data_IF_450182728529
#
_entry.id   IF_450182728529
#
_cell.length_a   1.000
_cell.length_b   1.000
_cell.length_c   1.000
_cell.angle_alpha   90.00
_cell.angle_beta   90.00
_cell.angle_gamma   90.00
#
_symmetry.space_group_name_H-M   'P 1'
#
loop_
_entity.id
_entity.type
_entity.pdbx_description
1 polymer ?
#
# COMPACT_ATOMS: atom_id res chain seq x y z
N UNK A 1 -17.54 7.13 2.46
CA UNK A 1 -16.20 7.88 2.67
C UNK A 1 -16.70 9.30 3.58
N UNK A 2 -15.22 9.11 4.29
CA UNK A 2 -14.86 9.83 5.33
C UNK A 2 -14.70 11.27 5.07
N UNK A 3 -15.28 12.17 6.35
CA UNK A 3 -15.30 13.44 6.30
C UNK A 3 -13.88 13.77 7.58
N UNK A 4 -13.30 14.62 7.45
CA UNK A 4 -12.61 15.77 8.16
C UNK A 4 -13.10 16.98 8.37
N UNK A 5 -13.34 17.63 9.29
CA UNK A 5 -14.34 18.90 9.87
C UNK A 5 -13.38 19.10 11.07
N UNK A 6 -12.64 20.93 10.85
CA UNK A 6 -12.52 21.56 11.69
C UNK A 6 -12.95 22.97 12.23
N UNK A 7 -13.49 22.92 13.27
CA UNK A 7 -13.99 24.31 14.00
C UNK A 7 -13.36 24.98 14.08
N UNK A 8 -13.68 26.48 14.24
CA UNK A 8 -13.17 27.63 14.46
C UNK A 8 -12.34 27.74 15.94
N UNK A 9 -13.23 27.08 16.65
CA UNK A 9 -12.52 26.75 18.43
C UNK A 9 -11.37 25.63 18.20
N UNK A 10 -10.80 25.03 17.01
CA UNK A 10 -9.95 24.68 17.34
C UNK A 10 -9.97 22.79 17.23
N UNK A 11 -11.67 22.52 17.47
CA UNK A 11 -11.72 21.00 17.77
C UNK A 11 -11.95 20.86 16.21
N UNK A 12 -11.77 19.07 16.14
CA UNK A 12 -11.89 18.32 15.43
C UNK A 12 -12.42 17.17 15.06
N UNK A 13 -13.42 17.00 13.73
CA UNK A 13 -14.26 15.54 14.03
C UNK A 13 -14.08 14.82 12.64
N UNK A 14 -13.56 14.19 12.84
CA UNK A 14 -13.79 12.60 11.56
C UNK A 14 -14.76 12.00 11.85
N UNK A 15 -15.34 11.60 10.63
CA UNK A 15 -17.01 10.63 10.84
C UNK A 15 -16.81 10.10 9.19
N UNK A 16 -17.27 8.79 8.94
CA UNK A 16 -17.61 7.59 8.23
C UNK A 16 -19.05 8.21 8.24
N UNK A 17 -19.55 7.66 6.49
CA UNK A 17 -20.62 7.99 6.07
C UNK A 17 -21.17 6.77 4.98
N UNK A 18 -22.42 6.63 5.07
CA UNK A 18 -22.81 5.58 3.84
C UNK A 18 -24.26 5.89 3.69
N UNK A 19 -24.46 5.82 2.21
CA UNK A 19 -25.78 6.26 1.52
C UNK A 19 -26.31 7.73 2.44
N UNK A 20 -25.37 8.70 2.98
CA UNK A 20 -25.63 10.30 3.43
C UNK A 20 -25.93 9.72 5.09
N UNK A 21 -26.00 8.60 5.40
CA UNK A 21 -26.11 8.47 6.96
C UNK A 21 -24.60 8.16 8.06
N UNK A 22 -24.59 8.74 9.18
CA UNK A 22 -23.50 8.45 9.36
C UNK A 22 -23.35 6.94 9.85
N UNK A 23 -22.46 6.51 9.61
CA UNK A 23 -21.73 4.95 9.40
C UNK A 23 -20.46 4.47 10.08
N UNK A 24 -20.06 3.93 10.53
CA UNK A 24 -18.29 3.35 11.17
C UNK A 24 -17.99 3.94 12.20
N UNK A 25 -17.29 4.65 12.07
CA UNK A 25 -16.78 5.22 13.01
C UNK A 25 -16.13 6.52 13.53
N UNK A 26 -16.26 7.47 14.30
CA UNK A 26 -16.09 8.78 14.66
C UNK A 26 -15.22 8.99 15.55
N UNK A 27 -14.49 10.26 15.37
CA UNK A 27 -13.85 10.38 16.35
C UNK A 27 -13.59 12.06 16.73
N UNK A 28 -14.12 12.41 17.58
CA UNK A 28 -13.86 13.75 17.65
C UNK A 28 -13.29 13.89 18.94
N UNK A 29 -12.07 15.09 18.47
CA UNK A 29 -10.75 15.89 19.14
C UNK A 29 -11.12 17.29 19.35
N UNK A 30 -11.47 17.58 20.98
CA UNK A 30 -11.67 18.32 21.25
C UNK A 30 -10.53 19.42 21.73
N UNK A 31 -10.59 21.08 21.50
CA UNK A 31 -9.12 21.72 21.53
C UNK A 31 -8.73 21.83 22.74
N UNK A 32 -9.63 21.37 24.15
CA UNK A 32 -9.00 21.61 25.32
C UNK A 32 -8.03 20.14 25.14
N UNK A 33 -7.73 19.14 24.57
CA UNK A 33 -7.13 18.06 24.81
C UNK A 33 -7.91 17.05 25.19
N UNK A 34 -9.13 16.85 25.20
CA UNK A 34 -10.21 15.61 25.06
C UNK A 34 -10.35 15.29 24.09
N UNK A 35 -10.61 13.68 24.06
CA UNK A 35 -10.94 12.87 22.91
C UNK A 35 -12.13 11.80 23.04
N UNK A 36 -13.21 12.18 21.94
CA UNK A 36 -14.15 11.21 22.08
C UNK A 36 -14.22 10.39 20.71
N UNK A 37 -14.32 9.15 21.09
CA UNK A 37 -14.61 8.15 20.09
C UNK A 37 -15.73 6.99 20.25
N UNK A 38 -16.67 7.02 19.20
CA UNK A 38 -17.81 6.30 19.05
C UNK A 38 -17.96 5.67 17.55
N UNK A 39 -18.98 4.49 17.74
CA UNK A 39 -19.18 3.51 17.01
C UNK A 39 -20.74 3.95 16.29
N UNK A 40 -21.23 3.84 15.20
CA UNK A 40 -22.27 4.17 14.30
C UNK A 40 -22.97 3.08 13.26
N UNK A 41 -23.98 3.17 13.11
CA UNK A 41 -24.96 2.47 12.64
C UNK A 41 -26.42 3.16 11.66
N UNK A 42 -26.30 3.19 10.39
CA UNK A 42 -27.54 3.83 9.95
C UNK A 42 -28.01 4.86 11.00
N UNK A 43 -27.21 6.30 11.06
CA UNK A 43 -27.55 6.94 11.56
C UNK A 43 -27.47 6.87 13.23
N UNK A 44 -27.53 5.83 13.52
CA UNK A 44 -27.53 5.70 15.00
C UNK A 44 -26.10 5.29 16.03
N UNK A 45 -25.78 5.93 16.90
CA UNK A 45 -24.68 5.41 17.91
C UNK A 45 -25.05 3.89 18.17
N UNK A 46 -24.11 3.20 17.89
CA UNK A 46 -24.29 1.32 18.10
C UNK A 46 -22.98 0.79 18.19
N UNK A 47 -22.53 0.08 19.14
CA UNK A 47 -21.07 -0.94 20.14
C UNK A 47 -20.52 0.38 21.00
N UNK A 48 -19.54 0.51 21.01
CA UNK A 48 -18.75 1.35 22.36
C UNK A 48 -18.65 2.59 21.77
N UNK A 49 -18.97 2.90 23.03
CA UNK A 49 -18.33 4.37 22.82
C UNK A 49 -17.16 5.13 23.86
N UNK A 50 -16.12 5.65 23.62
CA UNK A 50 -15.00 5.59 25.06
C UNK A 50 -14.81 7.45 24.72
N UNK A 51 -15.10 7.85 26.03
CA UNK A 51 -14.41 9.40 26.10
C UNK A 51 -13.19 9.25 26.97
N UNK A 52 -12.07 10.10 26.71
CA UNK A 52 -10.47 10.34 27.13
C UNK A 52 -10.37 11.65 27.29
N UNK A 53 -10.20 11.80 28.63
CA UNK A 53 -9.67 13.11 29.30
C UNK A 53 -8.48 13.48 28.78
N UNK A 54 -8.08 14.71 28.66
CA UNK A 54 -6.90 14.80 28.93
C UNK A 54 -5.65 14.38 29.37
N UNK A 55 -5.93 14.34 30.92
CA UNK A 55 -5.56 13.35 31.68
C UNK A 55 -4.83 11.54 31.71
N UNK A 56 -5.87 11.38 30.51
CA UNK A 56 -5.51 9.88 30.17
C UNK A 56 -6.89 9.11 30.97
N UNK A 57 -7.40 9.52 31.88
CA UNK A 57 -8.74 9.01 32.09
C UNK A 57 -9.43 9.15 30.95
N UNK A 58 -10.20 7.31 30.90
CA UNK A 58 -11.12 7.30 29.75
C UNK A 58 -12.36 6.34 30.83
N UNK A 59 -13.53 7.21 30.05
CA UNK A 59 -14.92 6.32 30.33
C UNK A 59 -15.55 5.25 29.24
N UNK A 60 -15.93 4.36 29.32
CA UNK A 60 -16.23 3.85 28.36
C UNK A 60 -18.31 3.75 28.37
N UNK A 61 -18.95 3.69 27.60
CA UNK A 61 -20.33 2.99 27.58
C UNK A 61 -20.66 2.48 26.02
N UNK A 62 -21.20 1.11 26.40
CA UNK A 62 -22.48 0.62 25.47
C UNK A 62 -23.32 1.06 24.49
N UNK A 63 -23.40 0.85 23.03
CA UNK A 63 -24.55 1.90 23.24
C UNK A 63 -25.32 0.91 22.04
N UNK A 64 -27.01 0.34 22.05
CA UNK A 64 -27.62 -0.26 21.16
C UNK A 64 -28.81 0.84 20.79
N UNK A 65 -28.50 1.18 19.37
CA UNK A 65 -29.64 1.87 18.72
C UNK A 65 -29.85 3.10 19.06
N UNK A 66 -28.82 4.48 19.54
CA UNK A 66 -28.84 5.39 20.07
C UNK A 66 -28.89 5.01 21.57
N UNK A 67 -29.31 4.12 22.24
CA UNK A 67 -29.51 3.78 23.78
C UNK A 67 -28.28 3.94 24.26
N UNK A 68 -28.14 4.78 25.61
CA UNK A 68 -26.74 3.86 26.24
C UNK A 68 -27.07 2.70 27.23
N UNK A 69 -26.60 1.90 26.68
CA UNK A 69 -26.78 0.51 27.62
C UNK A 69 -25.99 0.67 29.75
N UNK A 70 -27.02 1.42 30.20
CA UNK A 70 -25.86 1.19 31.56
C UNK A 70 -26.62 0.32 32.63
N UNK A 71 -25.58 -0.56 32.58
CA UNK A 71 -25.80 -1.60 33.63
C UNK A 71 -26.83 -0.66 34.92
N UNK A 72 -27.91 -1.39 34.65
CA UNK A 72 -28.68 -0.40 36.13
C UNK A 72 -27.92 -1.23 37.23
N UNK A 73 -27.93 -0.22 38.36
CA UNK A 73 -27.49 -0.46 40.00
C UNK A 73 -27.71 -0.76 40.79
N UNK A 74 -28.52 -2.20 40.42
CA UNK A 74 -29.06 -2.72 41.33
C UNK A 74 -29.00 -4.10 41.18
N UNK A 75 -27.65 -4.44 41.60
CA UNK A 75 -27.22 -5.51 42.44
C UNK A 75 -25.82 -5.50 42.74
N UNK A 76 -25.69 -5.51 44.00
CA UNK A 76 -24.45 -5.73 44.90
C UNK A 76 -23.33 -6.85 44.72
N UNK A 77 -22.94 -7.30 43.71
CA UNK A 77 -22.63 -8.87 43.49
C UNK A 77 -21.13 -8.96 42.62
N UNK A 78 -20.82 -7.51 42.47
CA UNK A 78 -19.26 -7.36 41.91
C UNK A 78 -18.49 -6.41 42.62
N UNK A 79 -17.32 -7.34 43.08
CA UNK A 79 -16.11 -7.10 43.85
C UNK A 79 -15.59 -5.84 42.81
N UNK A 80 -16.12 -5.70 41.82
CA UNK A 80 -15.27 -4.99 40.95
C UNK A 80 -15.88 -4.18 40.05
N UNK A 81 -16.30 -2.57 40.07
CA UNK A 81 -16.80 -1.41 39.21
C UNK A 81 -17.54 -1.69 37.84
N UNK A 82 -18.76 -2.24 37.84
CA UNK A 82 -18.91 -1.88 36.52
C UNK A 82 -18.51 -1.40 34.91
N UNK A 83 -18.07 0.27 36.36
CA UNK A 83 -16.89 0.92 35.08
C UNK A 83 -15.64 0.36 34.56
N UNK A 84 -14.72 -0.39 35.76
CA UNK A 84 -13.85 -1.17 35.49
C UNK A 84 -13.41 -2.26 34.28
N UNK A 85 -15.22 -3.12 34.55
CA UNK A 85 -15.12 -3.98 33.57
C UNK A 85 -15.32 -3.95 32.07
N UNK A 86 -15.97 -2.89 31.84
CA UNK A 86 -16.16 -2.27 30.40
C UNK A 86 -14.75 -1.35 30.30
N UNK A 87 -14.18 -0.71 30.95
CA UNK A 87 -12.68 -0.35 30.48
C UNK A 87 -11.88 -1.23 30.49
N UNK A 88 -11.79 -2.30 31.29
CA UNK A 88 -10.67 -3.28 30.79
C UNK A 88 -11.13 -4.42 29.01
N UNK A 89 -12.17 -4.62 28.99
CA UNK A 89 -12.82 -5.36 27.46
C UNK A 89 -12.60 -4.56 26.25
N UNK A 90 -12.32 -2.99 26.46
CA UNK A 90 -12.24 -1.47 25.69
C UNK A 90 -10.88 -1.34 25.58
N UNK A 91 -10.25 -1.56 26.76
CA UNK A 91 -8.39 -1.46 26.64
C UNK A 91 -7.80 -2.47 25.87
N UNK A 92 -8.17 -3.48 25.50
CA UNK A 92 -8.34 -4.87 25.01
C UNK A 92 -8.79 -4.84 23.93
N UNK A 93 -9.73 -4.69 23.26
CA UNK A 93 -10.04 -4.41 22.07
C UNK A 93 -9.54 -3.32 21.34
N UNK A 94 -9.22 -2.14 22.06
CA UNK A 94 -8.31 -0.87 21.05
C UNK A 94 -6.87 -1.54 20.72
N UNK A 95 -6.06 -2.25 22.03
CA UNK A 95 -5.21 -2.78 21.80
C UNK A 95 -5.05 -3.65 20.43
N UNK A 96 -6.03 -4.65 20.60
CA UNK A 96 -6.01 -5.18 19.33
C UNK A 96 -6.27 -4.90 18.39
N UNK A 97 -7.19 -3.76 18.17
CA UNK A 97 -7.12 -3.06 17.04
C UNK A 97 -5.74 -2.46 16.62
N UNK A 98 -5.53 -1.55 17.38
CA UNK A 98 -4.38 -1.14 17.40
C UNK A 98 -3.05 -1.82 16.47
N UNK A 99 -2.90 -3.04 17.32
CA UNK A 99 -1.86 -4.21 16.67
C UNK A 99 -2.38 -4.89 15.49
N UNK A 100 -3.45 -5.15 15.31
CA UNK A 100 -3.62 -5.36 13.59
C UNK A 100 -3.48 -4.39 12.45
N UNK A 101 -3.93 -2.47 13.21
CA UNK A 101 -3.61 -1.83 11.82
C UNK A 101 -1.90 -1.68 11.67
N UNK A 102 -1.10 -2.02 12.75
CA UNK A 102 0.27 -1.52 12.71
C UNK A 102 0.69 -3.06 11.88
N UNK A 103 0.33 -3.93 11.71
CA UNK A 103 0.72 -5.37 11.12
C UNK A 103 0.42 -4.48 9.95
N UNK A 104 -0.97 -4.55 9.46
CA UNK A 104 -1.32 -3.95 8.17
C UNK A 104 -0.57 -2.96 7.71
N UNK A 105 -0.44 -1.46 8.38
CA UNK A 105 0.80 -0.58 7.98
C UNK A 105 1.77 -1.41 7.36
N UNK A 106 2.43 -1.93 8.25
CA UNK A 106 4.31 -2.45 8.27
C UNK A 106 3.85 -3.40 6.76
N UNK A 107 2.49 -4.41 6.74
CA UNK A 107 2.60 -5.41 5.39
C UNK A 107 2.05 -4.34 3.74
N UNK A 108 1.45 -3.29 4.31
CA UNK A 108 1.38 -2.71 3.20
C UNK A 108 2.75 -1.77 1.96
N UNK A 109 3.62 -0.98 3.50
CA UNK A 109 4.83 -0.86 3.32
C UNK A 109 6.19 -1.83 2.51
N UNK A 110 6.05 -2.84 3.03
CA UNK A 110 6.92 -4.15 2.54
C UNK A 110 6.28 -4.15 1.06
N UNK A 111 5.36 -3.97 0.70
CA UNK A 111 4.76 -4.78 -0.34
C UNK A 111 5.16 -3.38 -1.41
N UNK A 112 4.76 -2.02 -1.27
CA UNK A 112 5.24 -1.38 -2.36
C UNK A 112 7.25 -1.16 -1.98
N UNK A 113 8.08 -1.52 -1.29
CA UNK A 113 9.14 -1.50 -1.59
C UNK A 113 9.43 -2.46 -2.46
N UNK A 114 8.87 -3.94 -1.88
CA UNK A 114 8.85 -5.07 -3.17
C UNK A 114 8.07 -4.87 -4.62
N UNK A 115 7.45 -4.20 -5.09
CA UNK A 115 6.81 -3.76 -6.17
C UNK A 115 7.49 -2.89 -6.89
N UNK A 116 8.27 -1.79 -6.06
CA UNK A 116 9.60 -1.02 -6.79
C UNK A 116 10.31 -1.98 -7.31
N UNK A 117 11.19 -2.60 -6.22
CA UNK A 117 12.07 -3.75 -6.49
C UNK A 117 11.71 -4.50 -8.02
N UNK A 118 10.75 -5.22 -8.01
CA UNK A 118 10.19 -5.90 -9.24
C UNK A 118 10.26 -5.17 -10.35
N UNK A 119 10.02 -3.76 -9.91
CA UNK A 119 9.64 -2.94 -11.41
C UNK A 119 11.27 -2.18 -11.98
N UNK A 120 11.91 -2.71 -10.93
CA UNK A 120 13.66 -2.07 -11.31
C UNK A 120 13.90 -3.24 -11.98
N UNK A 121 14.10 -4.25 -11.26
CA UNK A 121 14.48 -5.82 -12.34
C UNK A 121 13.33 -5.86 -13.31
N UNK A 122 12.50 -5.89 -13.63
CA UNK A 122 11.93 -5.84 -14.93
C UNK A 122 12.61 -5.02 -16.15
N UNK A 123 12.93 -4.11 -15.68
CA UNK A 123 13.49 -2.88 -16.32
C UNK A 123 14.83 -3.17 -16.70
N UNK A 124 15.74 -3.24 -15.81
CA UNK A 124 16.74 -3.94 -15.99
C UNK A 124 16.73 -5.32 -16.94
N UNK A 125 16.38 -6.20 -17.05
CA UNK A 125 16.22 -7.34 -17.35
C UNK A 125 15.59 -6.97 -19.06
N UNK A 126 14.81 -6.47 -18.96
CA UNK A 126 14.33 -5.66 -20.30
C UNK A 126 15.21 -4.84 -21.19
N UNK A 127 16.22 -3.98 -20.47
CA UNK A 127 17.11 -3.39 -21.18
C UNK A 127 18.00 -4.59 -21.45
N UNK A 128 19.07 -5.44 -20.81
CA UNK A 128 19.52 -6.64 -20.36
C UNK A 128 19.42 -7.29 -22.11
N UNK A 129 17.76 -7.56 -22.42
CA UNK A 129 17.37 -8.68 -23.36
C UNK A 129 17.27 -7.52 -24.68
N UNK A 130 17.39 -6.57 -24.65
CA UNK A 130 16.93 -5.35 -25.71
C UNK A 130 18.46 -5.81 -26.23
N UNK A 131 19.83 -5.22 -25.43
CA UNK A 131 21.08 -5.00 -25.76
C UNK A 131 21.85 -6.11 -26.27
N UNK A 132 21.43 -7.54 -25.60
CA UNK A 132 21.95 -9.19 -26.47
C UNK A 132 21.44 -8.99 -27.49
N UNK A 133 19.88 -8.66 -28.12
CA UNK A 133 19.33 -8.90 -29.39
C UNK A 133 20.26 -7.66 -30.45
N UNK A 134 20.27 -6.62 -29.93
CA UNK A 134 21.13 -5.58 -30.49
C UNK A 134 23.06 -6.06 -31.12
N UNK A 135 23.53 -6.83 -30.15
CA UNK A 135 24.78 -7.33 -29.57
C UNK A 135 24.83 -8.45 -31.06
N UNK A 136 23.41 -9.51 -31.16
CA UNK A 136 23.35 -10.12 -31.99
C UNK A 136 23.15 -10.34 -33.48
N UNK A 137 22.35 -8.80 -33.91
CA UNK A 137 22.14 -7.98 -35.09
C UNK A 137 23.37 -7.73 -35.42
N UNK A 138 23.64 -6.78 -34.82
CA UNK A 138 25.34 -6.36 -35.25
C UNK A 138 26.02 -7.60 -35.35
N UNK A 139 26.29 -8.56 -35.24
CA UNK A 139 27.01 -9.50 -35.25
C UNK A 139 26.74 -10.13 -36.69
N UNK A 140 25.31 -10.55 -37.05
CA UNK A 140 24.69 -10.78 -37.97
C UNK A 140 25.41 -9.99 -39.08
N UNK A 141 25.38 -8.67 -38.97
CA UNK A 141 25.25 -7.71 -39.94
C UNK A 141 26.64 -7.48 -40.66
N UNK A 142 27.83 -7.76 -39.14
CA UNK A 142 28.98 -7.82 -39.54
C UNK A 142 29.60 -9.03 -40.62
N UNK A 143 29.00 -10.56 -39.80
CA UNK A 143 29.37 -11.36 -40.72
C UNK A 143 29.03 -10.93 -42.63
N UNK A 144 27.62 -10.82 -42.15
CA UNK A 144 26.82 -10.48 -43.39
C UNK A 144 27.96 -9.86 -45.01
N UNK A 145 28.37 -8.88 -43.92
CA UNK A 145 29.30 -7.92 -44.80
C UNK A 145 31.12 -8.72 -44.98
N UNK A 146 31.40 -9.20 -44.12
CA UNK A 146 32.53 -9.87 -43.93
C UNK A 146 32.93 -11.35 -45.43
N UNK A 147 31.16 -11.94 -45.32
CA UNK A 147 31.10 -12.57 -46.64
C UNK A 147 31.24 -12.39 -48.00
N UNK A 148 30.03 -11.09 -47.73
CA UNK A 148 30.39 -10.22 -49.39
C UNK A 148 31.95 -9.66 -49.71
N UNK A 149 32.81 -9.37 -48.97
CA UNK A 149 34.09 -8.82 -49.32
C UNK A 149 35.03 -10.25 -49.21
N UNK A 150 34.85 -11.42 -48.85
CA UNK A 150 35.66 -12.88 -49.06
C UNK A 150 35.22 -13.31 -50.20
N UNK A 151 33.81 -13.20 -50.60
CA UNK A 151 33.79 -13.56 -52.36
C UNK A 151 34.07 -12.41 -53.13
N UNK A 152 33.64 -11.49 -52.94
CA UNK A 152 34.44 -10.40 -53.75
C UNK A 152 36.12 -10.29 -53.63
N UNK A 153 36.68 -10.70 -53.06
CA UNK A 153 38.24 -10.96 -53.32
C UNK A 153 38.59 -12.44 -53.58
N UNK A 154 37.43 -13.87 -53.66
CA UNK A 154 37.82 -14.72 -53.84
C UNK A 154 37.83 -14.28 -55.46
N UNK A 155 36.93 -13.43 -56.31
CA UNK A 155 36.47 -13.42 -57.51
C UNK A 155 37.46 -12.41 -58.33
N UNK A 156 37.90 -11.51 -57.65
CA UNK A 156 39.09 -10.68 -58.02
C UNK A 156 40.48 -11.38 -58.02
N UNK A 157 40.87 -12.61 -57.23
CA UNK A 157 41.92 -13.52 -56.81
C UNK A 157 42.07 -14.59 -58.39
N UNK A 158 40.73 -14.99 -58.69
CA UNK A 158 40.44 -16.12 -59.74
C UNK A 158 40.55 -15.05 -61.03
N UNK A 159 39.79 -13.80 -61.03
CA UNK A 159 40.04 -13.16 -62.48
C UNK A 159 41.76 -12.56 -62.61
N UNK A 160 42.58 -12.56 -61.56
CA UNK A 160 43.71 -12.06 -62.06
C UNK A 160 44.97 -13.39 -62.20
N UNK A 161 44.85 -14.87 -61.48
CA UNK A 161 44.82 -15.93 -61.99
C UNK A 161 44.71 -15.96 -63.91
N UNK A 162 43.37 -15.83 -64.32
CA UNK A 162 42.76 -16.14 -65.25
C UNK A 162 43.96 -15.40 -66.08
N UNK A 163 44.38 -14.04 -65.94
CA UNK A 163 45.12 -13.36 -66.48
C UNK A 163 46.30 -13.16 -66.93
N UNK A 164 46.65 -13.93 -65.57
CA UNK A 164 48.24 -14.84 -65.46
C UNK A 164 48.42 -15.89 -66.45
N UNK A 165 47.46 -16.76 -66.61
CA UNK A 165 47.71 -17.49 -67.29
C UNK A 165 46.95 -17.26 -68.70
N UNK A 166 46.39 -16.70 -69.13
CA UNK A 166 46.81 -16.12 -70.50
C UNK A 166 47.87 -15.30 -70.95
N UNK A 167 48.92 -14.43 -70.33
CA UNK A 167 50.11 -14.00 -70.75
C UNK A 167 50.87 -15.04 -70.51
N UNK A 168 50.53 -16.37 -70.19
CA UNK A 168 52.37 -17.37 -70.30
C UNK A 168 51.70 -18.54 -71.44
N UNK A 169 50.80 -18.03 -72.54
CA UNK A 169 50.29 -19.01 -73.33
C UNK A 169 50.30 -18.22 -74.35
N UNK A 170 51.45 -17.03 -74.54
CA UNK A 170 51.12 -16.06 -76.08
C UNK A 170 52.78 -16.01 -76.15
#
# INVERSE_FOLDING_TARGET
MGFLWKERNGDTYAREYFADKTHGFGVYYFANGHLYEDAWHEGRRQGIGMYTFRSGETQSGHWQNGILDVPSTRNNTYLVSPVAVYHSKVLNAVQVARRATEKAYNVAKVDERVNKAVASVNRAVNAARVIAIKAVQKQMDHNHNNNNAVVFRSFLTSKARLHARKKFQA
#
